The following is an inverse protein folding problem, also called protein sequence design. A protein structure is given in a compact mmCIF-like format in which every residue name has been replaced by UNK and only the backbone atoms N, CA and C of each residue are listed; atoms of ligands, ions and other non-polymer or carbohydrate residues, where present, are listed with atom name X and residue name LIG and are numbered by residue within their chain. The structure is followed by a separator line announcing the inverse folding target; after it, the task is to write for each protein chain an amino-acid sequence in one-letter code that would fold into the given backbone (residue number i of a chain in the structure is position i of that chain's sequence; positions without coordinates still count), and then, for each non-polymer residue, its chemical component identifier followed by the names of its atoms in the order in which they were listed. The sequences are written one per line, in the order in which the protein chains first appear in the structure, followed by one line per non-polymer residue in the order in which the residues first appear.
data_IF_960308683957
#
_entry.id   IF_960308683957
#
_cell.length_a   1.000
_cell.length_b   1.000
_cell.length_c   1.000
_cell.angle_alpha   90.00
_cell.angle_beta   90.00
_cell.angle_gamma   90.00
#
_symmetry.space_group_name_H-M   'P 1'
#
loop_
_entity.id
_entity.type
_entity.pdbx_description
1 polymer ?
#
# COMPACT_ATOMS: atom_id res chain seq x y z
N UNK A 1 -10.85 12.31 3.39
CA UNK A 1 -10.83 10.50 4.06
C UNK A 1 -10.01 9.61 2.76
N UNK A 2 -9.69 10.16 1.75
CA UNK A 2 -8.98 9.01 0.64
C UNK A 2 -7.45 9.47 1.09
N UNK A 3 -7.67 10.25 1.66
CA UNK A 3 -6.32 11.03 2.02
C UNK A 3 -5.18 9.64 2.85
N UNK A 4 -5.72 9.15 3.71
CA UNK A 4 -5.20 8.50 4.51
C UNK A 4 -4.61 7.01 4.10
N UNK A 5 -5.28 6.54 3.37
CA UNK A 5 -4.96 5.07 2.36
C UNK A 5 -3.59 5.23 1.44
N UNK A 6 -3.58 6.74 1.02
CA UNK A 6 -2.64 6.99 -0.01
C UNK A 6 -1.24 7.19 0.82
N UNK A 7 -1.42 7.83 2.26
CA UNK A 7 -0.20 7.88 3.18
C UNK A 7 0.21 6.66 3.86
N UNK A 8 -0.71 5.55 4.25
CA UNK A 8 0.41 4.09 4.48
C UNK A 8 0.59 3.35 2.99
N UNK A 9 -0.26 2.95 2.08
CA UNK A 9 0.43 2.50 0.54
C UNK A 9 1.53 2.85 0.38
N UNK A 10 1.59 4.63 0.20
CA UNK A 10 3.24 4.52 -0.39
C UNK A 10 3.78 5.04 1.02
N UNK A 11 3.66 5.24 1.67
CA UNK A 11 4.48 5.12 2.89
C UNK A 11 5.44 3.84 3.42
N UNK A 12 4.67 2.77 3.43
CA UNK A 12 4.96 1.48 3.00
C UNK A 12 6.11 0.78 2.38
N UNK A 13 5.62 1.20 0.69
CA UNK A 13 6.48 1.24 0.07
C UNK A 13 8.01 2.05 -0.03
N UNK A 14 8.14 3.65 0.41
CA UNK A 14 9.18 4.20 0.04
C UNK A 14 10.16 3.57 1.40
N UNK A 15 9.02 3.31 2.47
CA UNK A 15 10.00 3.11 3.43
C UNK A 15 10.88 1.92 2.86
N UNK A 16 10.99 0.93 2.28
CA UNK A 16 11.78 0.11 1.70
C UNK A 16 13.32 0.35 1.56
N UNK A 17 13.64 1.43 1.79
CA UNK A 17 15.48 1.57 2.09
C UNK A 17 15.72 1.62 3.28
N UNK A 18 14.88 1.64 4.43
CA UNK A 18 15.54 1.73 5.85
C UNK A 18 15.22 0.25 5.92
N UNK A 19 13.94 -0.45 5.25
CA UNK A 19 14.22 -2.26 5.88
C UNK A 19 15.42 -3.09 5.10
N UNK A 20 15.78 -2.66 3.90
CA UNK A 20 17.28 -2.81 2.98
C UNK A 20 18.29 -2.66 3.81
N UNK A 21 18.56 -1.30 4.49
CA UNK A 21 19.31 -0.91 5.46
C UNK A 21 20.09 -2.08 6.37
N UNK A 22 18.81 -2.83 7.44
CA UNK A 22 18.64 -3.19 8.54
C UNK A 22 18.46 -5.28 7.69
N UNK A 23 18.22 -5.29 6.43
CA UNK A 23 18.69 -6.83 6.01
C UNK A 23 20.05 -6.66 5.52
N UNK A 24 20.37 -5.82 5.45
CA UNK A 24 21.78 -5.70 5.11
C UNK A 24 22.83 -6.12 5.94
N UNK A 25 22.69 -5.23 7.32
CA UNK A 25 23.46 -5.64 8.03
C UNK A 25 23.34 -6.26 9.25
N UNK A 26 21.92 -7.21 9.20
CA UNK A 26 21.58 -7.91 9.99
C UNK A 26 21.14 -9.46 9.71
N UNK A 27 20.35 -9.26 8.74
CA UNK A 27 19.99 -10.49 8.36
C UNK A 27 19.68 -11.43 7.32
N UNK A 28 20.60 -10.70 6.11
CA UNK A 28 21.34 -10.92 4.76
C UNK A 28 22.10 -10.37 4.32
N UNK A 29 23.40 -10.29 5.70
CA UNK A 29 24.71 -9.94 5.27
C UNK A 29 25.23 -10.94 4.27
N UNK A 30 25.25 -12.13 3.99
CA UNK A 30 25.94 -13.51 3.18
C UNK A 30 24.94 -12.79 1.51
N UNK A 31 24.18 -11.69 1.43
CA UNK A 31 23.69 -11.79 0.56
C UNK A 31 24.17 -10.56 -0.29
N UNK A 32 24.19 -10.02 -1.47
CA UNK A 32 24.34 -8.98 -2.39
C UNK A 32 23.48 -7.66 -1.99
N UNK A 33 24.24 -6.75 -1.95
CA UNK A 33 22.63 -5.52 -1.75
C UNK A 33 21.92 -5.63 -2.88
N UNK A 34 22.24 -6.33 -3.89
CA UNK A 34 21.48 -6.15 -5.51
C UNK A 34 20.40 -7.12 -5.37
N UNK A 35 20.76 -8.48 -4.56
CA UNK A 35 19.39 -9.58 -4.22
C UNK A 35 18.60 -9.06 -3.59
N UNK A 36 18.94 -7.55 -2.35
CA UNK A 36 17.91 -7.51 -1.34
C UNK A 36 16.86 -6.76 -1.99
N UNK A 37 17.97 -5.37 -3.13
CA UNK A 37 16.84 -4.68 -4.15
C UNK A 37 15.80 -5.14 -4.75
N UNK A 38 16.14 -6.26 -5.10
CA UNK A 38 15.03 -7.22 -5.68
C UNK A 38 13.63 -7.35 -4.92
N UNK A 39 13.89 -7.26 -3.96
CA UNK A 39 12.45 -7.35 -2.71
C UNK A 39 11.88 -6.27 -3.14
N UNK A 40 12.51 -5.04 -3.54
CA UNK A 40 11.48 -3.92 -3.40
C UNK A 40 10.91 -3.29 -4.68
N UNK A 41 12.21 -3.95 -5.56
CA UNK A 41 11.98 -3.54 -7.09
C UNK A 41 10.74 -4.39 -7.50
N UNK A 42 10.34 -5.84 -6.85
CA UNK A 42 9.33 -6.73 -7.13
C UNK A 42 8.42 -6.41 -6.44
N UNK A 43 8.26 -5.47 -5.40
CA UNK A 43 7.09 -5.17 -4.52
C UNK A 43 6.64 -3.93 -5.73
N UNK A 44 7.53 -3.10 -5.93
CA UNK A 44 6.98 -1.91 -7.01
C UNK A 44 6.40 -2.11 -7.94
N UNK A 45 7.07 -3.00 -8.71
CA UNK A 45 6.76 -3.70 -9.78
C UNK A 45 5.24 -3.74 -10.23
N UNK A 46 5.09 -4.75 -8.81
CA UNK A 46 3.65 -5.56 -8.49
C UNK A 46 2.37 -4.69 -8.59
N UNK A 47 3.00 -3.64 -7.32
CA UNK A 47 2.28 -2.14 -7.48
C UNK A 47 1.24 -1.90 -8.35
N UNK A 48 2.57 -1.33 -9.46
CA UNK A 48 2.40 -0.16 -10.30
C UNK A 48 1.35 -1.33 -11.96
N UNK A 49 1.86 -2.48 -11.96
CA UNK A 49 1.34 -3.19 -13.05
C UNK A 49 0.12 -3.89 -12.70
N UNK A 50 -0.04 -4.64 -11.29
CA UNK A 50 -1.18 -4.80 -11.08
C UNK A 50 -2.67 -3.45 -10.72
N UNK A 51 -1.90 -2.55 -10.48
CA UNK A 51 -2.92 -1.06 -10.25
C UNK A 51 -3.69 -0.98 -11.62
N UNK A 52 -3.27 -1.15 -12.69
CA UNK A 52 -3.73 -1.26 -13.75
C UNK A 52 -4.86 -2.16 -14.13
N UNK A 53 -4.67 -3.21 -13.59
CA UNK A 53 -5.90 -4.15 -13.85
C UNK A 53 -6.83 -3.61 -12.60
N UNK A 54 -6.30 -2.92 -11.70
CA UNK A 54 -7.47 -2.71 -10.78
C UNK A 54 -8.30 -1.42 -10.84
N UNK A 55 -8.15 -0.37 -11.99
CA UNK A 55 -8.75 0.92 -12.45
C UNK A 55 -10.13 -0.15 -12.53
N UNK A 56 -10.48 -0.92 -14.41
CA UNK A 56 -11.79 -1.17 -14.04
C UNK A 56 -12.46 -2.32 -13.49
N UNK A 57 -11.77 -2.47 -12.45
CA UNK A 57 -12.49 -3.29 -11.09
C UNK A 57 -13.49 -2.25 -10.33
N UNK A 58 -12.37 -0.95 -10.00
CA UNK A 58 -12.54 0.28 -9.42
C UNK A 58 -13.83 1.06 -10.19
N UNK A 59 -14.06 0.88 -11.66
CA UNK A 59 -15.45 1.14 -12.14
C UNK A 59 -16.49 0.61 -12.35
N UNK A 60 -16.32 -0.70 -12.18
CA UNK A 60 -17.48 -1.31 -11.86
C UNK A 60 -18.17 -2.29 -10.61
N UNK A 61 -17.29 -0.74 -9.66
CA UNK A 61 -18.32 -0.48 -8.42
C UNK A 61 -17.68 -1.41 -7.24
N UNK A 62 -16.34 -2.22 -7.69
CA UNK A 62 -16.11 -3.10 -6.56
C UNK A 62 -15.15 -2.35 -5.09
N UNK A 63 -14.94 -1.19 -5.79
CA UNK A 63 -14.26 -0.15 -4.42
C UNK A 63 -14.18 -1.01 -2.97
N UNK A 64 -15.10 -1.29 -2.26
CA UNK A 64 -15.18 -1.75 -0.96
C UNK A 64 -14.90 -2.98 -0.48
N UNK A 65 -15.00 -4.05 -1.80
CA UNK A 65 -14.03 -5.16 -2.00
C UNK A 65 -12.47 -5.31 -1.94
N UNK A 66 -12.20 -4.43 -3.11
CA UNK A 66 -11.01 -4.11 -3.45
C UNK A 66 -9.84 -3.61 -1.76
N UNK A 67 -10.62 -2.40 -1.22
CA UNK A 67 -10.28 -2.02 -0.19
C UNK A 67 -10.21 -3.22 0.70
N UNK A 68 -10.89 -3.94 1.36
CA UNK A 68 -10.93 -5.12 2.50
C UNK A 68 -9.80 -5.89 2.07
N UNK A 69 -9.95 -6.51 0.45
CA UNK A 69 -9.15 -7.10 0.41
C UNK A 69 -7.35 -6.96 0.62
N UNK A 70 -7.90 -5.46 -0.16
CA UNK A 70 -5.97 -4.61 -0.05
C UNK A 70 -5.36 -4.62 1.14
N UNK A 71 -6.17 -4.04 2.20
CA UNK A 71 -6.30 -4.31 3.61
C UNK A 71 -5.46 -5.22 4.68
N UNK A 72 -6.50 -6.18 4.02
CA UNK A 72 -6.39 -7.64 4.83
C UNK A 72 -4.61 -7.84 4.06
N UNK A 73 -4.56 -8.00 2.89
CA UNK A 73 -3.13 -8.57 2.14
C UNK A 73 -1.75 -7.75 2.59
N UNK A 74 -2.42 -6.18 3.08
CA UNK A 74 -0.65 -5.35 3.58
C UNK A 74 -0.79 -6.06 4.90
N UNK A 75 -1.81 -6.03 5.43
CA UNK A 75 -1.43 -6.56 7.01
C UNK A 75 -1.10 -7.64 7.46
N UNK A 76 -1.89 -8.69 6.79
CA UNK A 76 -1.15 -10.03 7.04
C UNK A 76 0.76 -10.33 5.94
N UNK A 77 0.66 -9.23 5.01
CA UNK A 77 1.88 -9.29 4.48
C UNK A 77 3.00 -8.98 5.75
N UNK A 78 2.79 -7.91 6.36
CA UNK A 78 3.37 -7.45 7.24
C UNK A 78 3.02 -8.52 8.26
N UNK A 79 2.87 -8.76 8.78
CA UNK A 79 2.54 -10.21 10.03
C UNK A 79 3.14 -11.13 9.50
N UNK A 80 3.38 -11.73 8.24
CA UNK A 80 4.30 -12.83 7.82
C UNK A 80 5.76 -12.35 7.63
N UNK A 81 5.84 -11.07 7.19
CA UNK A 81 7.39 -10.55 7.06
C UNK A 81 8.25 -11.10 8.55
N UNK A 82 7.37 -10.30 9.73
CA UNK A 82 7.74 -10.24 11.07
C UNK A 82 8.35 -11.70 11.36
N UNK A 83 7.66 -13.20 10.59
CA UNK A 83 8.24 -14.34 11.05
C UNK A 83 9.21 -15.12 9.91
N UNK A 84 9.38 -13.88 8.71
CA UNK A 84 10.77 -14.29 8.15
C UNK A 84 11.91 -14.61 8.41
N UNK A 85 12.80 -15.83 7.90
CA UNK A 85 14.23 -16.26 8.39
C UNK A 85 14.86 -16.54 7.55
N UNK A 86 14.22 -16.22 6.00
CA UNK A 86 14.99 -16.60 4.96
C UNK A 86 14.51 -15.73 4.02
N UNK A 87 15.45 -15.07 2.90
CA UNK A 87 15.66 -14.36 2.28
C UNK A 87 13.93 -14.84 0.96
N UNK A 88 13.73 -15.83 0.49
CA UNK A 88 12.43 -16.47 -0.34
C UNK A 88 11.30 -16.27 0.21
N UNK A 89 11.16 -16.50 1.63
CA UNK A 89 10.11 -15.88 2.34
C UNK A 89 9.84 -14.25 2.30
N UNK A 90 11.35 -13.65 2.59
CA UNK A 90 10.89 -11.81 2.89
C UNK A 90 10.08 -11.36 1.48
N UNK A 91 10.93 -11.89 -0.06
CA UNK A 91 10.51 -11.46 -1.19
C UNK A 91 8.97 -12.41 -1.37
N UNK A 92 8.68 -13.30 -1.30
CA UNK A 92 6.99 -13.36 -0.84
C UNK A 92 5.76 -12.76 -0.06
N UNK A 93 6.26 -12.83 1.24
CA UNK A 93 5.22 -11.99 2.32
C UNK A 93 5.79 -10.64 1.55
N UNK A 94 7.21 -10.03 1.62
CA UNK A 94 6.98 -8.61 1.26
C UNK A 94 7.29 -7.97 -0.37
N UNK A 95 7.42 -8.69 -0.88
CA UNK A 95 7.08 -8.49 -2.64
C UNK A 95 6.45 -8.34 -3.06
N UNK A 96 5.84 -10.22 -3.18
CA UNK A 96 4.48 -10.15 -3.80
C UNK A 96 3.21 -9.86 -2.42
N UNK A 97 3.14 -9.98 -1.54
CA UNK A 97 1.96 -10.05 -0.94
C UNK A 97 1.30 -8.64 -0.43
N UNK A 98 2.39 -8.10 0.46
CA UNK A 98 1.86 -6.73 0.25
C UNK A 98 2.21 -5.40 -0.81
N UNK A 99 2.82 -5.72 -1.88
CA UNK A 99 2.88 -5.34 -3.37
C UNK A 99 1.26 -5.76 -4.02
N UNK A 100 1.01 -6.98 -4.01
CA UNK A 100 -0.55 -7.05 -4.60
C UNK A 100 -1.58 -6.27 -3.45
N UNK A 101 -1.50 -6.29 -2.60
CA UNK A 101 -2.35 -5.71 -1.12
C UNK A 101 -2.37 -4.18 -1.94
N UNK A 102 -0.85 -3.11 -1.52
CA UNK A 102 -0.66 -2.12 -2.34
C UNK A 102 -1.72 -1.76 -3.43
N UNK A 103 -1.62 -2.32 -3.97
CA UNK A 103 -1.92 -2.09 -6.01
C UNK A 103 -3.55 -1.87 -5.65
N UNK A 104 -3.77 -3.02 -4.82
CA UNK A 104 -5.57 -2.64 -4.50
C UNK A 104 -5.89 -1.67 -3.99
N UNK A 105 -5.20 -1.01 -3.41
CA UNK A 105 -5.28 -0.14 -2.37
C UNK A 105 -5.16 0.87 -3.00
N UNK A 106 -3.94 1.48 -3.98
CA UNK A 106 -3.70 2.69 -4.65
C UNK A 106 -4.80 3.54 -5.27
N UNK A 107 -5.48 2.84 -6.80
CA UNK A 107 -6.20 3.28 -7.48
C UNK A 107 -7.63 3.97 -6.94
N UNK A 108 -8.21 2.87 -5.65
CA UNK A 108 -9.19 3.74 -4.88
C UNK A 108 -8.92 4.82 -4.42
N UNK A 109 -7.71 4.63 -3.99
CA UNK A 109 -7.57 6.05 -2.70
C UNK A 109 -7.11 7.30 -4.15
N UNK A 110 -6.42 6.85 -4.91
CA UNK A 110 -6.29 7.88 -6.45
C UNK A 110 -7.81 8.36 -6.68
N UNK A 111 -8.50 7.80 -6.46
CA UNK A 111 -9.92 7.86 -7.49
C UNK A 111 -11.18 9.00 -6.31
N UNK A 112 -11.01 8.22 -5.41
CA UNK A 112 -11.80 9.18 -4.21
C UNK A 112 -11.33 10.35 -4.14
N UNK A 113 -9.87 10.52 -3.84
CA UNK A 113 -9.20 12.42 -3.93
C UNK A 113 -10.16 12.90 -5.36
N UNK A 114 -9.81 12.53 -6.49
CA UNK A 114 -10.07 13.21 -7.47
C UNK A 114 -11.50 13.12 -7.46
N UNK A 115 -13.17 12.21 -7.29
CA UNK A 115 -13.75 12.67 -7.65
C UNK A 115 -14.31 13.54 -6.42
N UNK A 116 -13.93 13.65 -4.97
CA UNK A 116 -14.38 14.31 -3.61
C UNK A 116 -14.13 15.67 -4.79
N UNK A 117 -12.63 16.27 -5.01
CA UNK A 117 -12.50 17.35 -5.46
C UNK A 117 -12.79 17.84 -6.92
N UNK A 118 -13.69 17.96 -6.98
CA UNK A 118 -14.02 18.60 -8.72
C UNK A 118 -13.67 19.79 -8.91
N UNK A 119 -13.30 20.52 -8.07
CA UNK A 119 -13.13 22.05 -8.42
C UNK A 119 -11.57 22.22 -8.13
N UNK A 120 -10.75 21.65 -7.16
CA UNK A 120 -9.42 21.97 -7.35
C UNK A 120 -8.67 20.16 -7.02
N UNK A 121 -8.75 19.59 -8.00
CA UNK A 121 -8.45 17.54 -8.07
C UNK A 121 -6.72 17.88 -7.83
N UNK A 122 -5.80 19.16 -8.70
CA UNK A 122 -4.40 18.99 -8.04
C UNK A 122 -4.26 19.47 -6.71
N UNK A 123 -4.83 20.18 -5.88
CA UNK A 123 -4.77 20.56 -4.56
C UNK A 123 -5.03 19.52 -3.94
N UNK A 124 -5.80 18.65 -4.23
CA UNK A 124 -6.42 17.06 -3.53
C UNK A 124 -5.42 16.26 -3.40
N UNK A 125 -4.68 16.17 -5.01
CA UNK A 125 -3.51 15.28 -4.88
C UNK A 125 -2.42 15.76 -3.78
N UNK A 126 -1.91 16.83 -4.10
CA UNK A 126 -0.66 17.40 -3.44
C UNK A 126 -0.78 17.41 -2.25
N UNK A 127 -2.18 17.69 -1.27
CA UNK A 127 -1.69 17.10 0.09
C UNK A 127 -2.02 15.46 -0.19
N UNK A 128 -2.65 15.24 -0.84
CA UNK A 128 -2.27 13.19 -0.69
C UNK A 128 -1.06 12.59 -0.84
N UNK A 129 -0.20 13.50 -1.68
CA UNK A 129 1.20 13.43 -2.02
C UNK A 129 2.21 13.62 -1.00
N UNK A 130 2.06 14.89 -0.10
CA UNK A 130 2.51 14.98 1.49
C UNK A 130 2.03 14.44 2.68
N UNK A 131 0.51 13.73 2.45
CA UNK A 131 0.70 12.50 3.65
C UNK A 131 1.54 11.43 3.16
N UNK A 132 1.37 10.91 1.87
CA UNK A 132 2.31 10.25 1.78
C UNK A 132 3.73 9.72 2.09
N UNK A 133 4.29 11.13 1.57
CA UNK A 133 5.75 11.91 1.76
C UNK A 133 6.01 11.24 4.12
N UNK A 134 4.57 12.27 4.68
CA UNK A 134 4.51 11.97 6.21
C UNK A 134 4.46 10.75 6.58
N UNK A 135 3.94 9.19 5.54
CA UNK A 135 3.98 7.99 5.68
C UNK A 135 4.99 7.63 5.82
N UNK A 136 6.14 8.36 4.73
CA UNK A 136 7.50 7.40 4.63
C UNK A 136 8.80 7.65 5.59
N UNK A 137 8.20 8.60 6.26
CA UNK A 137 8.94 9.27 7.60
C UNK A 137 8.73 8.70 8.82
N UNK A 138 7.48 8.54 8.84
CA UNK A 138 6.75 8.02 10.48
C UNK A 138 7.38 6.25 10.43
N UNK A 139 7.21 5.33 9.26
CA UNK A 139 7.33 4.01 9.82
C UNK A 139 8.77 3.82 9.57
N UNK A 140 9.68 4.58 9.08
CA UNK A 140 11.14 4.08 9.49
C UNK A 140 11.60 4.59 10.97
N UNK A 141 11.14 5.93 11.27
CA UNK A 141 11.56 6.00 12.60
C UNK A 141 11.05 5.25 13.63
N UNK A 142 9.46 4.56 13.69
CA UNK A 142 9.34 3.93 14.44
C UNK A 142 9.70 2.09 14.02
N UNK A 143 10.53 1.70 13.09
CA UNK A 143 10.67 0.73 13.00
C UNK A 143 12.00 1.24 13.94
N UNK A 144 12.93 2.51 13.32
CA UNK A 144 14.39 2.32 14.04
C UNK A 144 14.34 2.45 15.48
N UNK A 145 13.39 2.86 16.44
CA UNK A 145 13.47 3.01 17.69
C UNK A 145 13.08 1.66 18.25
N UNK A 146 11.68 1.21 17.65
CA UNK A 146 11.36 -0.27 18.32
C UNK A 146 12.17 -1.65 18.34
N UNK A 147 13.04 -1.39 17.10
CA UNK A 147 13.52 -2.89 16.58
C UNK A 147 15.22 -2.61 18.03
N UNK A 148 15.39 -1.61 18.32
CA UNK A 148 16.56 -1.87 19.32
C UNK A 148 16.03 -2.61 20.63
N UNK A 149 14.76 -2.42 21.09
CA UNK A 149 14.24 -2.75 21.98
C UNK A 149 13.76 -4.18 21.92
N UNK A 150 12.60 -4.08 20.94
CA UNK A 150 11.88 -5.68 20.73
C UNK A 150 12.39 -6.81 20.09
N UNK A 151 13.19 -6.10 18.57
CA UNK A 151 13.65 -6.85 18.01
C UNK A 151 12.75 -6.57 16.83
N UNK A 152 13.11 -6.87 15.64
CA UNK A 152 13.09 -7.00 14.36
C UNK A 152 11.14 -7.31 13.84
N UNK A 153 11.44 -8.53 14.41
CA UNK A 153 9.98 -9.44 14.11
C UNK A 153 8.90 -8.71 14.94
N UNK A 154 8.73 -8.27 16.33
CA UNK A 154 7.99 -7.30 17.14
C UNK A 154 7.77 -6.00 16.54
N UNK A 155 8.72 -5.61 15.78
CA UNK A 155 8.96 -3.98 15.14
C UNK A 155 8.02 -4.02 14.18
N UNK A 156 7.84 -5.26 13.61
CA UNK A 156 6.84 -5.25 12.29
C UNK A 156 5.26 -5.50 12.77
N UNK A 157 5.57 -6.20 13.66
CA UNK A 157 4.15 -6.26 14.11
C UNK A 157 3.02 -5.10 14.36
N UNK A 158 3.91 -4.08 15.01
CA UNK A 158 3.67 -2.89 15.80
C UNK A 158 3.46 -2.28 14.58
N UNK A 159 3.82 -2.22 13.48
CA UNK A 159 3.33 -1.22 12.17
C UNK A 159 2.58 -2.23 11.26
N UNK A 160 2.59 -3.29 11.57
CA UNK A 160 1.36 -4.15 11.21
C UNK A 160 -0.01 -3.95 11.55
N UNK A 161 -0.01 -3.28 13.10
CA UNK A 161 -0.88 -3.14 13.70
C UNK A 161 -1.26 -1.85 13.82
N UNK A 162 -0.38 -0.69 13.59
CA UNK A 162 -0.60 0.65 13.42
C UNK A 162 -1.65 0.42 11.61
N UNK A 163 -0.81 0.10 10.70
CA UNK A 163 -1.72 -0.23 9.54
C UNK A 163 -2.62 -0.48 9.45
N UNK A 164 -3.44 -1.61 10.55
CA UNK A 164 -4.38 -2.26 10.47
C UNK A 164 -5.50 -1.18 11.08
N UNK A 165 -5.16 -0.47 12.27
CA UNK A 165 -5.67 0.24 13.16
C UNK A 165 -6.47 1.48 12.09
N UNK A 166 -4.98 2.18 11.38
CA UNK A 166 -5.42 2.89 10.50
C UNK A 166 -6.57 2.65 9.13
N UNK A 167 -6.00 1.63 8.70
CA UNK A 167 -7.39 0.93 7.76
C UNK A 167 -8.16 0.84 8.46
N UNK A 168 -8.55 0.60 9.44
CA UNK A 168 -10.35 0.72 10.27
C UNK A 168 -10.97 1.55 9.96
N UNK A 169 -9.94 2.42 10.74
CA UNK A 169 -10.47 3.90 10.81
C UNK A 169 -10.75 4.58 9.14
N UNK A 170 -10.09 4.41 8.36
CA UNK A 170 -10.74 4.89 6.79
C UNK A 170 -11.79 4.18 6.24
N UNK A 171 -11.75 2.68 6.49
CA UNK A 171 -13.17 2.15 6.35
C UNK A 171 -14.14 2.31 6.96
N UNK A 172 -14.18 3.26 8.15
CA UNK A 172 -15.59 3.01 8.77
C UNK A 172 -15.61 4.86 8.82
N UNK A 173 -14.83 5.23 8.10
CA UNK A 173 -15.25 7.25 7.07
C UNK A 173 -15.80 6.50 6.03
N UNK A 174 -15.27 5.60 5.67
CA UNK A 174 -16.26 5.65 3.89
C UNK A 174 -17.26 4.81 4.08
N UNK A 175 -17.43 3.83 4.86
CA UNK A 175 -19.25 3.05 5.09
C UNK A 175 -19.83 4.83 5.09
N UNK A 176 -19.65 5.66 5.92
CA UNK A 176 -20.54 7.11 6.35
C UNK A 176 -20.34 7.77 5.09
N UNK A 177 -19.98 7.78 4.00
CA UNK A 177 -19.82 8.27 2.57
C UNK A 177 -20.23 7.67 1.23
N UNK A 178 -20.14 6.69 1.30
CA UNK A 178 -20.53 5.55 0.03
C UNK A 178 -22.09 5.27 -0.30
N UNK A 179 -22.85 6.42 0.63
CA UNK A 179 -24.58 6.34 0.15
C UNK A 179 -25.14 5.96 -0.85
N UNK A 180 -24.01 7.09 -1.87
CA UNK A 180 -24.74 7.56 -3.08
C UNK A 180 -23.82 7.69 -4.15
N UNK A 181 -23.55 6.09 -5.01
CA UNK A 181 -23.01 6.09 -6.10
C UNK A 181 -24.08 5.60 -7.21
N UNK A 182 -24.43 6.30 -8.40
CA UNK A 182 -24.84 5.60 -9.00
C UNK A 182 -23.98 4.96 -9.94
N UNK A 183 -23.88 3.66 -10.43
CA UNK A 183 -23.04 2.87 -11.01
C UNK A 183 -23.24 3.52 -12.73
N UNK A 184 -22.14 4.30 -12.96
CA UNK A 184 -21.98 4.48 -14.27
C UNK A 184 -21.27 2.74 -15.28
N UNK A 185 -22.09 3.00 -16.20
CA UNK A 185 -22.08 1.41 -17.31
C UNK A 185 -20.42 1.42 -17.83
N UNK A 186 -19.58 0.73 -17.98
CA UNK A 186 -18.61 1.13 -19.07
C UNK A 186 -18.61 1.21 -20.17
N UNK A 187 -18.46 2.48 -20.02
CA UNK A 187 -18.62 3.58 -21.67
C UNK A 187 -17.21 3.10 -22.53
N UNK A 188 -16.53 2.37 -22.19
CA UNK A 188 -15.03 2.05 -22.86
C UNK A 188 -14.78 1.18 -23.72
N UNK A 189 -15.81 0.48 -24.18
CA UNK A 189 -15.48 -0.56 -24.84
C UNK A 189 -16.16 0.13 -25.89
N UNK A 190 -16.56 1.18 -25.90
CA UNK A 190 -17.63 1.80 -26.99
C UNK A 190 -16.48 2.73 -27.51
N UNK A 191 -15.71 3.21 -27.26
CA UNK A 191 -14.50 3.88 -27.43
C UNK A 191 -13.51 3.00 -28.72
N UNK A 192 -13.36 2.01 -28.68
CA UNK A 192 -12.39 1.42 -29.30
C UNK A 192 -13.18 -0.07 -30.80
N UNK A 193 -14.61 0.83 -30.80
CA UNK A 193 -15.36 0.15 -31.90
C UNK A 193 -15.53 1.32 -33.08
N UNK A 194 -14.94 2.38 -33.06
CA UNK A 194 -15.28 3.54 -34.17
C UNK A 194 -13.65 3.40 -34.60
N UNK A 195 -14.30 3.34 -35.93
CA UNK A 195 -13.01 3.16 -36.73
C UNK A 195 -12.21 4.76 -37.65
#
# INVERSE_FOLDING_TARGET
HGKQWLIHTRGIVNSFGTFQAYYKAHFLSHRSSFDISWIGSVQACLTLILSQLVGPLYDMGFMTILVWIGAFLVTFGMMMTSLCTRFYQVILAQGFCIGIGSSLLYIPSVMVCVTHCRRRKGLALGISSVGSSLGSIIYPIVFNQTEPDIGFGYAFRVMGFLALGTFVISLALIRHVSGTKEVRPLLLLHAFREP
#
